data_IF_640863734703
#
_entry.id   IF_640863734703
#
_cell.length_a   1.000
_cell.length_b   1.000
_cell.length_c   1.000
_cell.angle_alpha   90.00
_cell.angle_beta   90.00
_cell.angle_gamma   90.00
#
_symmetry.space_group_name_H-M   'P 1'
#
loop_
_entity.id
_entity.type
_entity.pdbx_description
1 polymer ?
#
# COMPACT_ATOMS: atom_id res chain seq x y z
N UNK A 1 -2.19 11.87 -10.26
CA UNK A 1 -1.53 12.42 -8.93
C UNK A 1 -2.19 12.46 -7.63
N UNK A 2 -3.43 13.38 -7.87
CA UNK A 2 -4.00 13.46 -6.82
C UNK A 2 -5.15 12.09 -6.67
N UNK A 3 -6.23 12.03 -7.71
CA UNK A 3 -6.28 10.33 -7.10
C UNK A 3 -5.45 9.14 -6.30
N UNK A 4 -4.46 9.10 -6.70
CA UNK A 4 -2.95 8.00 -6.00
C UNK A 4 -2.71 8.74 -4.96
N UNK A 5 -2.74 9.56 -4.79
CA UNK A 5 -2.32 10.30 -3.12
C UNK A 5 -3.39 9.84 -2.57
N UNK A 6 -5.25 10.41 -3.12
CA UNK A 6 -6.05 10.14 -2.15
C UNK A 6 -6.32 8.72 -2.05
N UNK A 7 -6.05 7.74 -3.14
CA UNK A 7 -6.80 6.22 -2.71
C UNK A 7 -5.24 5.61 -1.58
N UNK A 8 -3.81 6.27 -1.84
CA UNK A 8 -2.76 5.54 -0.81
C UNK A 8 -3.10 5.83 0.35
N UNK A 9 -3.85 7.32 0.42
CA UNK A 9 -3.51 7.79 2.06
C UNK A 9 -5.11 6.93 2.72
N UNK A 10 -6.01 6.90 2.00
CA UNK A 10 -7.16 5.93 2.60
C UNK A 10 -6.86 4.75 3.25
N UNK A 11 -6.30 3.85 2.13
CA UNK A 11 -5.84 2.67 2.30
C UNK A 11 -4.82 2.45 3.68
N UNK A 12 -3.61 3.39 3.44
CA UNK A 12 -2.56 3.55 4.48
C UNK A 12 -3.72 3.88 6.03
N UNK A 13 -4.70 4.81 5.85
CA UNK A 13 -5.57 5.43 6.88
C UNK A 13 -6.11 3.91 7.87
N UNK A 14 -6.99 3.59 6.80
CA UNK A 14 -7.96 2.47 7.49
C UNK A 14 -7.24 1.14 7.71
N UNK A 15 -6.04 0.55 7.28
CA UNK A 15 -5.19 -0.44 7.76
C UNK A 15 -4.53 0.14 8.60
N UNK A 16 -3.84 1.43 9.01
CA UNK A 16 -2.81 1.57 10.18
C UNK A 16 -4.21 1.86 11.62
N UNK A 17 -5.23 2.46 11.18
CA UNK A 17 -6.67 2.74 12.18
C UNK A 17 -6.94 1.64 12.48
N UNK A 18 -7.38 0.96 11.54
CA UNK A 18 -8.22 -0.68 12.18
C UNK A 18 -7.52 -1.31 12.48
N UNK A 19 -6.03 -1.52 12.47
CA UNK A 19 -4.94 -2.91 12.80
C UNK A 19 -4.42 -2.13 14.13
N UNK A 20 -4.53 -0.53 14.60
CA UNK A 20 -3.99 0.05 15.96
C UNK A 20 -5.48 -0.34 17.06
N UNK A 21 -6.74 0.07 16.35
CA UNK A 21 -8.12 -0.23 17.51
C UNK A 21 -7.45 -1.80 17.89
N UNK A 22 -7.39 -2.65 17.17
CA UNK A 22 -8.19 -4.07 17.21
C UNK A 22 -6.94 -4.33 17.81
N UNK A 23 -5.25 -4.06 17.61
CA UNK A 23 -4.26 -4.41 18.73
C UNK A 23 -4.38 -3.67 19.81
N UNK A 24 -4.79 -2.33 20.36
CA UNK A 24 -5.21 -1.70 21.59
C UNK A 24 -6.42 -2.39 22.38
N UNK A 25 -7.32 -2.95 21.89
CA UNK A 25 -8.65 -3.58 22.37
C UNK A 25 -8.52 -5.41 22.78
N UNK A 26 -6.50 -5.79 22.42
CA UNK A 26 -6.96 -7.10 22.77
C UNK A 26 -7.17 -8.02 21.66
N UNK A 27 -7.73 -7.65 20.84
CA UNK A 27 -8.95 -8.81 19.77
C UNK A 27 -8.13 -8.61 18.48
N UNK A 28 -7.15 -9.17 18.49
CA UNK A 28 -6.29 -9.19 17.20
C UNK A 28 -6.35 -10.83 16.90
N UNK A 29 -6.14 -11.70 17.81
CA UNK A 29 -6.64 -13.47 17.34
C UNK A 29 -7.93 -13.43 16.56
N UNK A 30 -9.25 -12.69 16.97
CA UNK A 30 -10.26 -13.04 16.68
C UNK A 30 -10.88 -12.44 15.00
N UNK A 31 -10.53 -11.19 15.45
CA UNK A 31 -9.85 -10.07 14.32
C UNK A 31 -9.43 -9.90 13.09
N UNK A 32 -8.22 -10.15 13.64
CA UNK A 32 -6.87 -10.55 12.86
C UNK A 32 -7.65 -11.53 11.71
N UNK A 33 -7.42 -13.29 12.45
CA UNK A 33 -8.64 -14.20 11.47
C UNK A 33 -9.75 -13.20 10.80
N UNK A 34 -10.57 -12.68 11.04
CA UNK A 34 -11.65 -12.16 10.30
C UNK A 34 -11.16 -11.65 8.76
N UNK A 35 -10.34 -10.83 9.29
CA UNK A 35 -9.81 -9.97 8.43
C UNK A 35 -8.78 -10.42 7.22
N UNK A 36 -7.95 -11.70 7.51
CA UNK A 36 -6.53 -12.34 6.95
C UNK A 36 -7.05 -13.57 6.57
N UNK A 37 -8.49 -13.71 6.07
CA UNK A 37 -8.82 -14.84 5.55
C UNK A 37 -8.28 -16.07 5.20
N UNK A 38 -7.27 -15.40 4.14
CA UNK A 38 -6.23 -16.53 3.38
C UNK A 38 -5.59 -16.81 4.50
N UNK A 39 -5.12 -16.77 5.76
CA UNK A 39 -4.48 -17.26 6.74
C UNK A 39 -4.75 -18.58 6.96
N UNK A 40 -4.05 -19.68 6.93
CA UNK A 40 -4.50 -21.20 7.08
C UNK A 40 -5.51 -20.94 8.50
N UNK A 41 -6.58 -22.23 8.96
CA UNK A 41 -7.20 -22.09 10.18
C UNK A 41 -6.03 -22.46 11.41
N UNK A 42 -5.45 -22.91 10.52
CA UNK A 42 -4.21 -24.12 11.74
C UNK A 42 -2.73 -22.59 12.32
N UNK A 43 -3.10 -21.67 11.31
CA UNK A 43 -2.01 -20.64 11.66
C UNK A 43 -2.13 -20.29 13.18
N UNK A 44 -1.20 -20.59 13.81
CA UNK A 44 -0.63 -20.13 15.14
C UNK A 44 -1.41 -18.54 15.90
N UNK A 45 -1.25 -17.75 16.67
CA UNK A 45 -1.97 -16.54 17.40
C UNK A 45 -0.37 -15.39 16.54
N UNK A 46 1.09 -16.18 16.91
CA UNK A 46 1.79 -15.49 16.59
C UNK A 46 1.81 -15.51 14.86
N UNK A 47 1.14 -16.42 14.36
CA UNK A 47 1.31 -15.76 12.76
C UNK A 47 0.28 -14.67 12.63
N UNK A 48 -0.75 -14.78 13.04
CA UNK A 48 -1.68 -13.80 13.15
C UNK A 48 -1.39 -12.41 13.40
N UNK A 49 -0.74 -12.50 15.03
CA UNK A 49 -0.64 -11.20 15.35
C UNK A 49 0.81 -10.29 14.47
N UNK A 50 2.00 -11.61 14.01
CA UNK A 50 2.75 -11.03 13.09
C UNK A 50 2.37 -10.50 11.98
N UNK A 51 1.14 -10.67 10.97
CA UNK A 51 0.16 -10.20 10.09
C UNK A 51 -0.23 -9.32 10.33
N UNK A 52 -1.21 -8.82 11.54
CA UNK A 52 -1.37 -7.47 11.74
C UNK A 52 -0.42 -6.41 12.01
N UNK A 53 0.95 -6.87 12.51
CA UNK A 53 1.92 -6.03 12.72
C UNK A 53 2.29 -5.47 11.11
N UNK A 54 2.22 -6.40 10.30
CA UNK A 54 3.06 -6.24 8.98
C UNK A 54 2.06 -4.68 8.26
N UNK A 55 0.54 -5.24 8.48
CA UNK A 55 -0.43 -4.51 7.71
C UNK A 55 -0.21 -3.36 8.55
N UNK A 56 -0.21 -2.95 9.79
CA UNK A 56 -0.38 -2.08 10.43
C UNK A 56 1.01 -1.30 10.37
N UNK A 57 2.15 -1.65 9.38
CA UNK A 57 3.68 -1.15 9.29
C UNK A 57 3.31 -0.74 7.65
N UNK A 58 2.49 -1.37 7.17
CA UNK A 58 2.22 -0.92 5.56
C UNK A 58 1.14 0.24 5.72
N UNK A 59 0.39 0.40 6.61
CA UNK A 59 -0.38 1.05 6.54
C UNK A 59 -0.04 2.54 6.77
N UNK A 60 1.13 2.53 7.97
CA UNK A 60 2.07 3.74 8.32
C UNK A 60 2.79 3.95 7.32
N UNK A 61 3.59 3.27 6.87
CA UNK A 61 4.32 3.60 5.42
C UNK A 61 3.56 4.48 4.59
N UNK A 62 2.62 3.80 3.69
CA UNK A 62 1.48 4.95 2.73
C UNK A 62 0.98 6.06 3.79
N UNK A 63 1.08 6.24 4.79
CA UNK A 63 0.57 7.73 4.84
C UNK A 63 2.10 8.41 5.15
N UNK A 64 3.19 8.10 5.48
CA UNK A 64 4.31 8.65 5.36
C UNK A 64 4.64 9.10 4.09
N UNK A 65 4.86 7.81 3.20
CA UNK A 65 4.94 8.33 1.98
C UNK A 65 4.30 9.35 1.41
N UNK A 66 2.69 9.35 1.32
CA UNK A 66 2.04 10.46 0.96
C UNK A 66 2.31 11.75 1.51
N UNK A 67 2.21 11.52 2.34
CA UNK A 67 2.98 13.09 3.50
C UNK A 67 4.46 13.42 2.81
N UNK A 68 5.19 12.64 2.78
CA UNK A 68 6.33 13.13 2.20
C UNK A 68 6.04 13.51 0.41
N UNK A 69 5.39 13.24 -0.12
CA UNK A 69 4.87 13.39 -1.54
C UNK A 69 4.30 14.93 -1.44
N UNK A 70 3.03 15.21 -0.79
CA UNK A 70 2.55 16.33 -0.85
C UNK A 70 3.35 17.48 0.06
N UNK A 71 3.91 17.16 1.33
CA UNK A 71 4.51 17.66 2.37
C UNK A 71 5.56 18.60 1.68
N UNK A 72 6.29 17.51 1.13
CA UNK A 72 7.97 18.01 0.76
C UNK A 72 8.29 18.01 -0.66
N UNK A 73 7.11 17.35 -1.44
CA UNK A 73 6.93 17.65 -2.74
C UNK A 73 8.15 16.58 -3.54
N UNK A 74 8.29 15.14 -2.54
CA UNK A 74 9.34 13.99 -2.38
C UNK A 74 8.24 12.37 -3.65
N UNK A 75 7.99 12.71 -4.69
CA UNK A 75 6.94 11.85 -5.46
C UNK A 75 7.47 10.33 -4.94
N UNK A 76 8.30 10.40 -5.09
CA UNK A 76 9.32 9.52 -5.29
C UNK A 76 8.97 8.19 -3.95
N UNK A 77 8.37 8.96 -3.42
CA UNK A 77 7.84 7.88 -2.07
C UNK A 77 6.24 7.11 -2.24
N UNK A 78 6.03 7.93 -2.93
CA UNK A 78 4.46 7.05 -3.75
C UNK A 78 5.03 5.61 -4.75
N UNK A 79 5.65 6.29 -5.08
CA UNK A 79 6.48 4.72 -6.14
C UNK A 79 6.67 3.97 -5.57
N UNK A 80 7.53 3.81 -4.04
CA UNK A 80 8.03 3.38 -3.43
C UNK A 80 6.83 2.40 -2.80
N UNK A 81 5.90 3.15 -1.88
CA UNK A 81 4.66 2.91 -1.85
C UNK A 81 3.79 2.15 -2.70
N UNK A 82 3.65 2.44 -3.76
CA UNK A 82 2.85 1.40 -5.07
C UNK A 82 3.43 0.11 -5.07
N UNK A 83 4.39 0.05 -5.08
CA UNK A 83 5.50 -0.79 -5.43
C UNK A 83 4.79 -1.66 -3.74
N UNK A 84 5.00 -1.49 -2.83
CA UNK A 84 5.31 -2.59 -1.34
C UNK A 84 3.50 -2.78 -1.70
N UNK A 85 2.82 -2.19 -1.88
CA UNK A 85 1.24 -2.44 -1.95
C UNK A 85 1.05 -3.71 -2.63
N UNK A 86 1.61 -3.54 -4.57
CA UNK A 86 1.89 -4.50 -5.51
C UNK A 86 2.52 -5.71 -4.73
N UNK A 87 3.71 -5.92 -4.17
CA UNK A 87 4.34 -7.20 -3.70
C UNK A 87 3.66 -8.10 -2.72
N UNK A 88 2.92 -7.04 -1.89
CA UNK A 88 2.45 -7.79 -0.88
C UNK A 88 1.03 -8.50 -1.06
N UNK A 89 0.54 -7.53 -1.79
CA UNK A 89 -0.91 -8.25 -2.40
C UNK A 89 -0.84 -8.92 -3.52
N UNK A 90 0.13 -9.29 -4.12
CA UNK A 90 0.92 -9.67 -5.57
C UNK A 90 1.15 -11.18 -4.66
N UNK A 91 1.73 -11.25 -3.21
CA UNK A 91 2.38 -12.51 -2.18
C UNK A 91 0.95 -13.12 -1.70
N UNK A 92 0.32 -12.62 -1.15
CA UNK A 92 -1.03 -12.79 -0.76
C UNK A 92 -2.20 -13.63 -1.63
N UNK A 93 -2.02 -12.71 -2.94
CA UNK A 93 -2.78 -13.58 -3.95
C UNK A 93 -2.27 -15.08 -4.84
N UNK A 94 -1.14 -15.38 -4.54
CA UNK A 94 0.01 -16.47 -5.24
C UNK A 94 -0.42 -17.07 -3.84
N UNK A 95 -0.20 -16.85 -2.48
CA UNK A 95 -0.80 -17.69 -1.56
C UNK A 95 -1.93 -18.65 -1.02
N UNK A 96 -2.84 -17.68 -1.19
CA UNK A 96 -4.50 -17.38 -1.20
C UNK A 96 -5.16 -18.43 -2.32
N UNK A 97 -4.70 -18.39 -3.44
CA UNK A 97 -4.65 -18.89 -4.73
C UNK A 97 -6.49 -18.18 -4.99
N UNK A 98 -6.68 -17.27 -3.97
CA UNK A 98 -7.84 -16.64 -4.61
C UNK A 98 -7.48 -15.27 -5.76
N UNK A 99 -8.44 -15.47 -6.91
CA UNK A 99 -8.42 -14.19 -7.59
C UNK A 99 -8.98 -13.18 -6.85
N UNK A 100 -9.58 -13.02 -5.85
CA UNK A 100 -10.13 -11.72 -5.06
C UNK A 100 -8.65 -10.99 -4.75
N UNK A 101 -7.45 -11.39 -4.57
CA UNK A 101 -6.19 -10.45 -4.30
C UNK A 101 -5.69 -9.88 -5.65
N UNK A 102 -6.23 -10.29 -6.88
CA UNK A 102 -5.69 -10.32 -8.12
C UNK A 102 -6.36 -8.46 -8.10
N UNK A 103 -7.58 -7.97 -7.90
CA UNK A 103 -7.60 -6.59 -8.35
C UNK A 103 -7.30 -5.70 -7.25
N UNK A 104 -6.48 -6.09 -5.92
CA UNK A 104 -5.71 -4.99 -5.46
C UNK A 104 -4.59 -4.67 -6.00
N UNK A 105 -3.95 -5.85 -6.72
CA UNK A 105 -2.71 -5.81 -6.87
C UNK A 105 -2.89 -5.12 -8.46
N UNK A 106 -4.39 -5.29 -9.33
CA UNK A 106 -3.99 -4.71 -10.66
C UNK A 106 -4.28 -3.13 -10.63
N UNK A 107 -5.20 -2.85 -8.96
CA UNK A 107 -5.01 -1.28 -8.75
C UNK A 107 -3.67 -0.99 -8.36
N UNK A 108 -3.12 -1.92 -7.45
CA UNK A 108 -1.70 -0.68 -7.18
C UNK A 108 -1.17 -0.66 -8.77
N UNK A 109 -0.56 -1.47 -9.69
CA UNK A 109 0.03 -2.06 -10.63
C UNK A 109 -0.34 -0.28 -11.55
N UNK A 110 -2.26 -0.09 -11.64
CA UNK A 110 -2.05 0.97 -12.03
C UNK A 110 -1.88 1.88 -11.55
N UNK A 111 -2.00 2.37 -10.39
CA UNK A 111 -1.43 3.71 -9.46
C UNK A 111 -0.44 3.92 -9.81
N UNK A 112 0.66 2.62 -9.98
CA UNK A 112 2.34 2.48 -10.46
C UNK A 112 2.18 2.98 -11.39
N UNK A 113 1.91 2.88 -12.51
CA UNK A 113 2.15 2.99 -13.83
C UNK A 113 1.60 4.82 -14.05
N UNK A 114 0.37 5.17 -13.20
CA UNK A 114 0.38 6.59 -13.46
C UNK A 114 1.18 7.40 -12.59
N UNK A 115 1.54 6.79 -11.48
CA UNK A 115 2.69 7.80 -10.85
C UNK A 115 3.92 7.79 -11.68
N UNK A 116 4.66 6.28 -12.54
CA UNK A 116 5.68 6.66 -12.87
C UNK A 116 5.60 7.60 -14.49
N UNK A 117 4.10 7.70 -14.90
CA UNK A 117 4.21 8.58 -16.14
C UNK A 117 3.83 9.79 -15.60
N UNK A 118 3.37 10.17 -14.17
CA UNK A 118 3.43 11.78 -13.61
C UNK A 118 4.73 12.39 -13.37
N UNK A 119 5.46 11.18 -13.13
CA UNK A 119 6.77 12.00 -12.86
C UNK A 119 8.01 11.78 -13.67
N UNK A 120 7.60 11.19 -14.95
CA UNK A 120 8.58 11.26 -15.75
C UNK A 120 8.84 12.82 -16.48
N UNK A 121 10.23 12.42 -16.06
CA UNK A 121 10.97 14.28 -16.30
C UNK A 121 10.46 14.13 -18.08
N UNK A 122 9.66 15.63 -17.79
CA UNK A 122 9.33 16.07 -19.29
C UNK A 122 10.37 16.13 -20.44
N UNK A 123 10.29 15.77 -21.44
CA UNK A 123 11.16 16.08 -22.75
C UNK A 123 11.72 17.41 -22.16
N UNK A 124 13.07 17.32 -22.82
CA UNK A 124 13.62 18.51 -22.46
C UNK A 124 13.63 19.10 -23.81
N UNK A 125 12.53 20.31 -23.53
CA UNK A 125 12.42 21.25 -24.06
C UNK A 125 13.65 21.86 -24.74
N UNK A 126 13.32 21.49 -26.35
CA UNK A 126 14.28 22.05 -27.22
C UNK A 126 15.11 23.27 -27.22
N UNK A 127 16.75 23.31 -27.22
CA UNK A 127 17.20 24.07 -26.76
C UNK A 127 16.49 25.36 -27.84
N UNK A 128 16.87 26.26 -27.01
CA UNK A 128 16.68 27.70 -27.65
C UNK A 128 17.79 28.28 -28.26
N UNK A 129 17.40 28.26 -29.75
CA UNK A 129 18.12 28.75 -30.73
C UNK A 129 18.79 30.11 -30.41
N UNK A 130 19.38 30.67 -29.49
CA UNK A 130 19.34 32.23 -29.68
C UNK A 130 20.33 32.36 -30.69
N UNK A 131 19.91 33.39 -31.73
CA UNK A 131 20.28 33.92 -32.99
C UNK A 131 20.55 34.92 -32.51
#
# INVERSE_FOLDING_TARGET
>A
MLVTVVVLLVLGLVEAVSNTVHLAAGRVDTWGRRQHRELPRTASAAVVRRKVLAMLALGVFLVVAVVGAVALDQPSGLVVAAVAVLVVTGLDAVRARTPAALLPALLALLLLVLTVHAVAPGQPSAPCSCR
#
